data_IF_698870699222
#
_entry.id   IF_698870699222
#
_cell.length_a   1.000
_cell.length_b   1.000
_cell.length_c   1.000
_cell.angle_alpha   90.00
_cell.angle_beta   90.00
_cell.angle_gamma   90.00
#
_symmetry.space_group_name_H-M   'P 1'
#
loop_
_entity.id
_entity.type
_entity.pdbx_description
1 polymer ?
#
# COMPACT_ATOMS: atom_id res chain seq x y z
N UNK A 1 -4.73 -7.39 -9.90
CA UNK A 1 -5.35 -8.77 -9.19
C UNK A 1 -4.44 -9.64 -8.99
N UNK A 2 -3.62 -10.09 -10.24
CA UNK A 2 -2.23 -11.08 -10.80
C UNK A 2 -1.36 -11.42 -9.84
N UNK A 3 -0.77 -9.96 -9.10
CA UNK A 3 0.08 -10.47 -8.16
C UNK A 3 -0.64 -11.07 -6.92
N UNK A 4 -1.75 -10.65 -6.64
CA UNK A 4 -2.35 -11.19 -5.42
C UNK A 4 -2.35 -12.70 -5.57
N UNK A 5 -3.43 -13.52 -6.90
CA UNK A 5 -3.26 -14.35 -7.10
C UNK A 5 -1.92 -15.17 -7.19
N UNK A 6 -1.18 -14.53 -7.52
CA UNK A 6 0.43 -15.77 -7.94
C UNK A 6 0.91 -15.95 -6.14
N UNK A 7 0.64 -14.84 -5.25
CA UNK A 7 0.97 -15.20 -4.04
C UNK A 7 0.24 -16.05 -3.18
N UNK A 8 -1.21 -16.34 -3.65
CA UNK A 8 -1.81 -17.04 -2.45
C UNK A 8 -1.34 -18.55 -3.09
N UNK A 9 -0.79 -19.07 -3.52
CA UNK A 9 -0.69 -20.28 -4.47
C UNK A 9 0.88 -20.47 -3.91
N UNK A 10 1.43 -19.18 -3.47
CA UNK A 10 3.09 -19.60 -3.45
C UNK A 10 3.25 -20.47 -1.76
N UNK A 11 3.98 -21.36 -1.43
CA UNK A 11 4.53 -22.30 -0.64
C UNK A 11 4.88 -21.08 0.65
N UNK A 12 4.32 -20.75 1.69
CA UNK A 12 4.70 -19.37 2.93
C UNK A 12 4.87 -20.41 4.20
N UNK A 13 5.29 -21.31 3.79
CA UNK A 13 5.96 -22.19 5.78
C UNK A 13 6.45 -21.38 6.12
N UNK A 14 5.24 -21.15 7.81
CA UNK A 14 5.53 -20.21 8.68
C UNK A 14 5.25 -18.69 8.80
N UNK A 15 4.57 -18.15 7.27
CA UNK A 15 3.62 -16.91 7.30
C UNK A 15 2.21 -17.49 7.38
N UNK A 16 1.99 -16.40 8.25
CA UNK A 16 0.35 -15.87 8.30
C UNK A 16 0.55 -14.65 6.87
N UNK A 17 -0.67 -15.24 5.99
CA UNK A 17 -0.62 -14.24 4.64
C UNK A 17 -2.18 -13.82 4.50
N UNK A 18 -2.52 -12.62 4.64
CA UNK A 18 -3.54 -11.43 4.32
C UNK A 18 -3.62 -10.80 3.51
N UNK A 19 -4.66 -11.30 2.32
CA UNK A 19 -4.64 -10.64 0.97
C UNK A 19 -5.93 -9.59 1.54
N UNK A 20 -5.74 -8.31 1.27
CA UNK A 20 -7.07 -7.35 0.53
C UNK A 20 -6.96 -7.03 -0.94
N UNK A 21 -7.79 -7.74 -1.67
CA UNK A 21 -7.84 -7.45 -3.11
C UNK A 21 -8.07 -5.82 -3.55
N UNK A 22 -8.55 -5.38 -2.45
CA UNK A 22 -8.91 -3.54 -2.57
C UNK A 22 -9.32 -3.13 -1.25
N UNK A 23 -8.85 -1.90 -1.18
CA UNK A 23 -9.64 -0.90 -0.10
C UNK A 23 -10.60 0.01 -0.73
N UNK A 24 -11.10 0.11 -1.73
CA UNK A 24 -11.88 0.95 -2.54
C UNK A 24 -12.93 0.17 -3.94
N UNK A 25 -13.52 -0.99 -3.57
CA UNK A 25 -14.28 -1.58 -4.05
C UNK A 25 -14.86 -0.81 -5.48
N UNK A 26 -15.71 0.66 -4.81
CA UNK A 26 -16.54 1.32 -5.17
C UNK A 26 -15.93 1.83 -6.75
N UNK A 27 -14.55 2.75 -6.07
CA UNK A 27 -14.20 3.79 -7.44
C UNK A 27 -13.55 2.33 -8.37
N UNK A 28 -13.21 1.29 -7.74
CA UNK A 28 -12.75 0.16 -8.72
C UNK A 28 -13.56 -0.02 -10.20
N UNK A 29 -15.07 0.11 -9.02
CA UNK A 29 -16.33 -0.52 -10.06
C UNK A 29 -16.90 1.20 -11.67
N UNK A 30 -16.42 1.95 -10.69
CA UNK A 30 -16.74 3.71 -11.78
C UNK A 30 -15.30 3.89 -12.27
N UNK A 31 -14.29 3.48 -12.09
CA UNK A 31 -12.88 3.18 -12.60
C UNK A 31 -12.25 4.75 -11.84
N UNK A 32 -12.51 4.93 -10.74
CA UNK A 32 -12.58 6.43 -9.85
C UNK A 32 -11.26 5.38 -8.82
N UNK A 33 -10.38 7.34 -8.98
CA UNK A 33 -9.27 7.15 -7.73
C UNK A 33 -9.72 7.22 -6.34
N UNK A 34 -10.54 8.48 -6.40
CA UNK A 34 -11.04 8.58 -4.86
C UNK A 34 -12.70 6.83 -4.69
N UNK A 35 -13.15 7.00 -3.58
CA UNK A 35 -14.16 6.29 -2.95
C UNK A 35 -15.71 7.15 -3.63
N UNK A 36 -16.67 6.71 -3.32
CA UNK A 36 -18.14 6.86 -3.89
C UNK A 36 -18.28 8.10 -3.40
N UNK A 37 -17.63 8.36 -2.20
CA UNK A 37 -17.98 10.11 -1.64
C UNK A 37 -16.96 10.88 -2.02
N UNK A 38 -15.90 10.48 -3.15
CA UNK A 38 -14.81 11.78 -3.95
C UNK A 38 -13.69 11.50 -3.01
N UNK A 39 -13.78 11.28 -2.01
CA UNK A 39 -12.51 11.45 -1.01
C UNK A 39 -11.34 10.34 -1.84
N UNK A 40 -10.35 10.87 -1.70
CA UNK A 40 -8.88 10.23 -1.71
C UNK A 40 -8.05 9.24 -0.65
N UNK A 41 -8.40 8.03 -0.62
CA UNK A 41 -8.50 6.84 0.53
C UNK A 41 -7.19 7.20 1.02
N UNK A 42 -6.13 7.56 0.19
CA UNK A 42 -4.71 7.75 0.42
C UNK A 42 -3.98 8.94 1.05
N UNK A 43 -5.20 10.05 1.39
CA UNK A 43 -5.18 11.19 2.14
C UNK A 43 -5.75 11.26 3.24
N UNK A 44 -7.07 10.05 3.43
CA UNK A 44 -7.77 10.26 4.38
C UNK A 44 -7.43 9.65 6.10
N UNK A 45 -6.42 9.14 6.20
CA UNK A 45 -5.82 8.84 7.58
C UNK A 45 -5.40 9.51 8.22
N UNK A 46 -5.25 9.33 9.58
CA UNK A 46 -5.03 10.45 10.81
C UNK A 46 -3.70 10.96 10.69
N UNK A 47 -2.58 10.19 10.50
CA UNK A 47 -1.10 10.67 11.03
C UNK A 47 -0.90 11.96 9.41
N UNK A 48 -0.61 12.93 10.79
CA UNK A 48 -0.31 14.10 10.01
C UNK A 48 -1.06 14.71 8.99
N UNK A 49 -2.57 14.30 9.02
CA UNK A 49 -3.55 14.23 8.39
C UNK A 49 -4.08 16.02 8.36
N UNK A 50 -4.16 16.36 6.96
CA UNK A 50 -4.69 17.81 6.64
C UNK A 50 -5.87 18.25 6.24
N UNK A 51 -7.17 19.00 6.58
CA UNK A 51 -8.06 19.66 5.99
C UNK A 51 -7.86 20.58 4.92
N UNK A 52 -8.94 21.34 4.73
CA UNK A 52 -8.91 22.78 3.69
C UNK A 52 -8.63 22.38 2.63
N UNK A 53 -8.46 21.03 1.71
CA UNK A 53 -8.77 21.31 0.22
C UNK A 53 -9.93 20.91 0.24
N UNK A 54 -10.08 21.43 -1.21
CA UNK A 54 -11.71 21.49 -1.75
C UNK A 54 -11.94 19.89 -2.17
N UNK A 55 -12.91 19.98 -2.40
CA UNK A 55 -14.01 18.40 -2.96
C UNK A 55 -13.38 18.14 -4.13
N UNK A 56 -13.69 19.28 -5.10
CA UNK A 56 -12.97 19.37 -6.02
C UNK A 56 -11.75 18.62 -6.70
N UNK A 57 -11.03 18.44 -5.39
CA UNK A 57 -9.52 17.98 -5.78
C UNK A 57 -9.46 16.57 -5.80
N UNK A 58 -8.19 16.01 -6.56
CA UNK A 58 -8.30 15.03 -6.20
C UNK A 58 -7.61 14.29 -5.14
N UNK A 59 -7.02 15.06 -4.57
CA UNK A 59 -6.73 14.74 -3.63
C UNK A 59 -7.21 15.47 -1.97
N UNK A 60 -8.84 15.58 -1.97
CA UNK A 60 -9.38 15.50 -1.40
C UNK A 60 -9.59 14.81 0.10
N UNK A 61 -9.33 14.77 1.09
CA UNK A 61 -8.47 14.06 2.57
C UNK A 61 -9.89 14.05 2.73
N UNK A 62 -11.10 14.19 2.61
CA UNK A 62 -12.63 13.77 3.58
C UNK A 62 -12.70 15.22 4.14
N UNK A 63 -13.95 15.15 5.22
CA UNK A 63 -14.08 15.91 6.41
C UNK A 63 -12.98 15.97 7.65
N UNK A 64 -12.78 15.39 7.97
CA UNK A 64 -12.39 14.49 8.79
C UNK A 64 -10.82 13.67 8.86
N UNK A 65 -10.12 13.13 9.55
CA UNK A 65 -9.14 12.37 9.64
C UNK A 65 -10.00 10.99 9.74
N UNK A 66 -9.72 10.10 9.36
CA UNK A 66 -10.15 8.81 9.10
C UNK A 66 -11.65 8.89 8.69
N UNK A 67 -12.35 9.74 7.82
CA UNK A 67 -13.99 9.83 7.69
C UNK A 67 -14.54 9.12 6.92
N UNK A 68 -13.87 8.23 6.36
CA UNK A 68 -14.38 7.03 5.38
C UNK A 68 -14.61 5.86 5.97
N UNK A 69 -15.73 5.08 5.86
CA UNK A 69 -15.69 3.48 6.15
C UNK A 69 -14.63 2.65 5.85
N UNK A 70 -13.69 2.62 4.63
CA UNK A 70 -12.95 2.28 4.26
C UNK A 70 -11.69 2.31 4.97
N UNK A 71 -11.70 3.50 5.57
CA UNK A 71 -10.08 3.83 5.72
C UNK A 71 -10.18 2.92 7.06
N UNK A 72 -11.26 3.79 7.83
CA UNK A 72 -11.94 2.43 9.78
C UNK A 72 -11.47 1.34 9.14
N UNK A 73 -11.67 0.52 8.23
CA UNK A 73 -12.11 -0.98 8.19
C UNK A 73 -10.34 -1.03 8.36
N UNK A 74 -9.55 -0.53 7.15
CA UNK A 74 -8.54 -1.37 7.05
C UNK A 74 -7.43 -0.46 8.32
N UNK A 75 -7.61 0.39 9.46
CA UNK A 75 -6.93 0.51 10.43
C UNK A 75 -7.18 -0.77 11.22
N UNK A 76 -8.72 -0.45 11.61
CA UNK A 76 -8.95 -1.79 12.95
C UNK A 76 -8.60 -3.30 12.35
N UNK A 77 -8.47 -3.41 10.87
CA UNK A 77 -7.90 -4.50 10.21
C UNK A 77 -6.37 -5.05 11.09
N UNK A 78 -5.42 -3.76 10.61
CA UNK A 78 -3.61 -3.70 10.97
C UNK A 78 -3.70 -3.85 12.11
N UNK A 79 -4.37 -2.49 13.05
CA UNK A 79 -3.94 -2.71 14.35
C UNK A 79 -4.76 -4.16 15.18
N UNK A 80 -5.33 -4.90 14.52
CA UNK A 80 -5.82 -6.11 15.32
C UNK A 80 -4.48 -7.23 14.92
N UNK A 81 -4.23 -7.26 13.63
CA UNK A 81 -3.16 -8.09 12.80
C UNK A 81 -1.72 -7.58 13.31
N UNK A 82 -1.79 -6.97 13.59
CA UNK A 82 -0.37 -6.38 13.61
C UNK A 82 0.91 -6.78 12.73
N UNK A 83 1.01 -6.64 11.42
CA UNK A 83 1.70 -7.28 10.50
C UNK A 83 3.08 -6.62 10.23
N UNK A 84 3.87 -7.95 10.72
CA UNK A 84 5.36 -7.60 10.70
C UNK A 84 5.81 -7.16 9.62
N UNK A 85 5.18 -7.64 8.12
CA UNK A 85 5.29 -7.20 6.31
C UNK A 85 4.23 -6.25 6.04
N UNK A 86 3.85 -5.10 5.53
CA UNK A 86 2.83 -4.92 4.55
C UNK A 86 3.07 -3.88 3.48
N UNK A 87 2.72 -4.60 2.02
CA UNK A 87 2.88 -4.03 0.99
C UNK A 87 2.36 -3.42 0.28
N UNK A 88 2.07 -1.99 0.47
CA UNK A 88 0.91 -1.06 -0.58
C UNK A 88 0.78 -1.12 -2.16
N UNK A 89 0.31 -1.75 -2.80
CA UNK A 89 0.31 -1.93 -3.88
C UNK A 89 -0.45 -0.37 -4.80
N UNK A 90 0.08 0.25 -5.47
CA UNK A 90 -0.38 1.21 -6.36
C UNK A 90 0.16 1.44 -7.61
N UNK A 91 -0.22 2.33 -8.75
CA UNK A 91 0.09 2.27 -10.42
C UNK A 91 0.18 4.43 -10.13
N UNK A 92 0.59 4.79 -10.73
CA UNK A 92 1.03 4.35 -11.99
C UNK A 92 3.07 4.43 -12.24
N UNK A 93 3.28 4.71 -10.79
CA UNK A 93 5.09 5.80 -10.80
C UNK A 93 6.34 4.49 -11.18
N UNK A 94 6.32 3.57 -11.58
CA UNK A 94 7.05 2.07 -11.65
C UNK A 94 8.61 2.56 -10.88
N UNK A 95 8.44 2.28 -9.40
CA UNK A 95 9.10 2.15 -8.36
C UNK A 95 8.73 2.09 -7.09
N UNK A 96 9.51 1.16 -6.06
CA UNK A 96 9.10 0.88 -4.65
C UNK A 96 10.01 2.42 -4.33
N UNK A 97 8.60 2.91 -3.50
CA UNK A 97 8.76 4.24 -2.83
C UNK A 97 9.62 4.07 -1.49
N UNK A 98 10.63 3.79 -1.70
CA UNK A 98 11.79 3.62 -0.56
C UNK A 98 13.24 4.45 -0.64
N UNK A 99 13.35 5.69 0.38
CA UNK A 99 14.23 6.80 -0.07
C UNK A 99 14.94 6.46 2.37
N UNK A 100 15.35 7.68 2.07
CA UNK A 100 16.22 7.72 3.56
C UNK A 100 14.97 7.02 5.05
N UNK A 101 15.06 6.66 5.66
CA UNK A 101 14.13 6.21 6.76
C UNK A 101 13.09 5.08 6.20
N UNK A 102 13.35 4.60 4.98
CA UNK A 102 12.31 3.73 4.74
C UNK A 102 12.54 2.30 5.49
N UNK A 103 12.14 1.37 5.65
CA UNK A 103 12.23 -0.46 5.99
C UNK A 103 12.80 -0.77 4.79
N UNK A 104 14.48 -1.72 5.41
CA UNK A 104 15.12 -2.41 4.61
C UNK A 104 14.31 -3.02 3.76
N UNK A 105 13.02 -3.85 3.99
CA UNK A 105 11.98 -4.87 3.17
C UNK A 105 11.78 -4.02 2.15
N UNK A 106 12.15 -2.71 1.80
CA UNK A 106 11.16 -1.92 0.89
C UNK A 106 12.67 -2.23 -0.54
N UNK A 107 13.64 -1.78 0.10
CA UNK A 107 14.93 -1.82 -0.62
C UNK A 107 15.48 -3.46 -1.52
N UNK A 108 15.01 -4.43 -0.36
CA UNK A 108 15.21 -5.77 -0.41
C UNK A 108 14.22 -6.28 -1.59
N UNK A 109 13.05 -6.11 -1.46
CA UNK A 109 12.09 -5.77 -2.70
C UNK A 109 11.95 -5.57 -3.91
N UNK A 110 12.36 -3.91 -3.97
CA UNK A 110 13.04 -3.15 -5.00
C UNK A 110 14.03 -4.38 -6.00
N UNK A 111 15.35 -4.77 -5.13
CA UNK A 111 15.97 -5.46 -5.36
C UNK A 111 15.46 -6.71 -6.36
N UNK A 112 14.55 -7.36 -5.53
CA UNK A 112 14.50 -8.81 -6.17
C UNK A 112 13.41 -9.06 -7.17
N UNK A 113 12.45 -7.97 -7.29
CA UNK A 113 11.48 -7.59 -7.94
C UNK A 113 11.84 -6.58 -9.33
N UNK A 114 13.83 -6.09 -9.27
CA UNK A 114 13.63 -5.34 -10.49
C UNK A 114 13.45 -4.31 -10.50
N UNK A 115 13.21 -3.54 -9.61
CA UNK A 115 12.76 -2.15 -9.61
C UNK A 115 13.66 -1.51 -9.18
N UNK A 116 13.46 0.15 -9.71
CA UNK A 116 14.37 1.14 -8.63
C UNK A 116 13.75 1.95 -7.62
N UNK A 117 14.33 2.17 -6.71
CA UNK A 117 13.39 3.10 -5.28
C UNK A 117 13.59 4.48 -6.06
N UNK A 118 12.13 5.02 -5.27
CA UNK A 118 12.12 6.80 -5.37
C UNK A 118 11.88 7.05 -4.15
N UNK A 119 12.35 8.46 -4.04
CA UNK A 119 11.69 9.06 -3.10
C UNK A 119 10.65 9.76 -3.38
N UNK A 120 9.87 9.30 -4.63
CA UNK A 120 8.46 10.11 -4.46
C UNK A 120 7.84 10.03 -3.61
N UNK A 121 6.37 10.88 -3.48
CA UNK A 121 5.36 10.85 -2.14
C UNK A 121 5.95 11.23 -1.06
N UNK A 122 7.48 11.18 -0.97
CA UNK A 122 7.71 11.43 0.10
C UNK A 122 7.33 13.64 0.67
N UNK A 123 6.81 13.01 1.92
CA UNK A 123 6.19 14.32 3.03
C UNK A 123 4.74 14.17 2.56
N UNK A 124 4.12 13.45 2.04
CA UNK A 124 2.57 13.04 1.53
C UNK A 124 1.83 13.28 2.64
N UNK A 125 0.63 13.72 3.51
CA UNK A 125 0.35 13.59 4.19
C UNK A 125 -1.32 12.46 4.34
N UNK A 126 -1.45 12.55 5.26
CA UNK A 126 -2.43 11.41 5.58
C UNK A 126 -2.76 9.90 4.72
N UNK A 127 -1.21 9.44 4.72
CA UNK A 127 -1.18 8.63 3.99
C UNK A 127 -1.57 7.16 4.42
N UNK A 128 -1.98 5.87 4.14
CA UNK A 128 -1.88 4.90 5.28
C UNK A 128 -0.25 4.31 5.21
N UNK A 129 0.49 4.46 4.03
CA UNK A 129 1.86 3.77 4.57
C UNK A 129 2.39 4.74 5.70
N UNK A 130 2.02 6.31 5.60
CA UNK A 130 2.77 6.86 7.01
C UNK A 130 1.89 6.88 8.28
N UNK A 131 0.84 6.38 8.91
CA UNK A 131 -0.04 5.92 9.49
C UNK A 131 0.31 4.40 9.72
N UNK A 132 0.19 3.38 9.26
CA UNK A 132 0.89 1.88 9.93
C UNK A 132 2.28 2.33 10.74
N UNK A 133 3.46 3.53 9.73
CA UNK A 133 4.73 3.50 10.57
C UNK A 133 4.09 4.42 11.61
N UNK A 134 3.66 4.68 11.78
CA UNK A 134 3.23 5.34 13.15
C UNK A 134 2.80 4.42 13.85
N UNK A 135 1.97 3.71 14.01
CA UNK A 135 1.43 2.94 14.88
C UNK A 135 2.08 1.72 15.47
N UNK A 136 1.98 1.00 14.04
CA UNK A 136 3.54 0.22 14.50
C UNK A 136 4.71 0.65 14.08
N UNK A 137 5.50 1.07 15.30
CA UNK A 137 6.48 0.98 14.95
C UNK A 137 7.85 -0.29 14.88
N UNK A 138 8.74 -0.48 13.56
CA UNK A 138 9.48 -1.23 13.97
C UNK A 138 8.44 -2.70 12.43
N UNK A 139 7.01 -2.42 11.86
CA UNK A 139 6.86 -3.60 10.82
C UNK A 139 7.22 -2.60 9.77
N UNK A 140 7.42 -3.33 8.77
CA UNK A 140 8.19 -3.69 7.63
C UNK A 140 6.95 -3.02 6.36
N UNK A 141 6.72 -1.82 6.80
CA UNK A 141 5.63 -1.69 5.83
C UNK A 141 5.98 -0.77 4.90
N UNK A 142 5.78 -0.98 3.06
CA UNK A 142 6.03 -0.03 1.92
C UNK A 142 5.03 -0.19 0.93
N UNK A 143 5.46 0.95 0.12
CA UNK A 143 4.76 1.23 -0.99
C UNK A 143 5.42 0.54 -2.29
N UNK A 144 3.90 -0.01 -2.91
CA UNK A 144 5.46 -0.77 -4.42
C UNK A 144 4.11 0.24 -5.34
N UNK A 145 4.72 1.48 -6.39
CA UNK A 145 3.96 1.53 -7.38
C UNK A 145 4.49 0.41 -8.57
N UNK A 146 3.63 0.14 -9.38
CA UNK A 146 4.18 -0.34 -10.95
C UNK A 146 4.03 0.66 -11.33
N UNK A 147 4.40 0.24 -12.96
CA UNK A 147 4.32 1.24 -13.79
C UNK A 147 2.79 1.80 -14.51
N UNK A 148 2.40 2.51 -15.29
CA UNK A 148 1.10 2.50 -16.34
C UNK A 148 0.43 1.57 -16.92
N UNK A 149 1.71 0.55 -17.12
CA UNK A 149 0.97 -0.55 -18.09
C UNK A 149 -0.18 -1.55 -17.28
N UNK A 150 -0.52 -2.36 -17.59
CA UNK A 150 -0.98 -3.59 -17.39
C UNK A 150 0.23 -4.40 -16.86
N UNK A 151 0.12 -5.52 -15.64
CA UNK A 151 0.58 -6.26 -15.28
C UNK A 151 0.72 -7.56 -16.09
N UNK A 152 1.90 -7.84 -16.36
CA UNK A 152 1.50 -9.09 -16.98
C UNK A 152 1.82 -10.61 -15.87
N UNK A 153 1.42 -11.54 -16.46
CA UNK A 153 1.71 -12.77 -15.52
C UNK A 153 3.65 -13.08 -15.09
N UNK A 154 4.56 -12.31 -15.87
CA UNK A 154 5.72 -12.57 -15.78
C UNK A 154 5.85 -11.77 -14.56
N UNK A 155 5.72 -10.54 -15.01
CA UNK A 155 5.63 -9.64 -13.35
C UNK A 155 4.53 -9.82 -12.65
N UNK A 156 3.73 -10.57 -12.43
CA UNK A 156 3.12 -10.77 -11.08
C UNK A 156 3.75 -12.01 -10.31
N UNK A 157 4.39 -13.20 -11.15
CA UNK A 157 5.25 -13.93 -10.63
C UNK A 157 6.56 -13.48 -10.02
N UNK A 158 7.28 -12.76 -10.95
CA UNK A 158 8.33 -12.20 -9.90
C UNK A 158 8.32 -11.41 -8.61
N UNK A 159 7.25 -10.12 -8.32
CA UNK A 159 6.38 -9.64 -7.45
C UNK A 159 6.00 -10.57 -5.99
N UNK A 160 5.22 -11.69 -7.03
CA UNK A 160 4.91 -12.95 -5.64
C UNK A 160 6.45 -13.70 -5.48
N UNK A 161 7.14 -13.36 -5.88
CA UNK A 161 8.42 -14.28 -5.30
C UNK A 161 9.23 -13.29 -4.52
N UNK A 162 9.29 -12.35 -4.94
CA UNK A 162 9.71 -11.01 -3.95
C UNK A 162 9.15 -10.53 -2.62
N UNK A 163 8.07 -10.87 -2.84
CA UNK A 163 7.08 -10.38 -1.31
C UNK A 163 7.10 -12.37 -0.80
N UNK A 164 7.17 -13.32 -1.03
CA UNK A 164 7.52 -14.40 -0.30
C UNK A 164 8.93 -14.67 0.00
N UNK A 165 9.93 -14.71 -0.65
CA UNK A 165 11.18 -14.16 0.21
C UNK A 165 11.10 -13.61 1.15
N UNK A 166 10.63 -11.80 1.10
CA UNK A 166 10.75 -11.09 2.51
C UNK A 166 9.70 -11.57 3.55
N UNK A 167 8.72 -11.92 3.40
CA UNK A 167 7.46 -12.87 4.14
C UNK A 167 8.82 -13.73 5.03
N UNK A 168 9.15 -14.77 4.45
CA UNK A 168 9.69 -16.46 5.02
C UNK A 168 10.82 -15.58 5.62
N UNK A 169 11.91 -14.25 5.66
CA UNK A 169 13.11 -13.66 6.28
C UNK A 169 12.73 -12.86 7.44
N UNK A 170 11.72 -13.20 7.77
CA UNK A 170 11.10 -11.71 8.44
C UNK A 170 12.25 -11.03 9.21
N UNK A 171 12.44 -9.97 8.60
CA UNK A 171 13.81 -9.29 8.92
C UNK A 171 13.99 -9.34 10.49
#
# INVERSE_FOLDING_TARGET
MEVLDQISTADLDGVQLWVVPSINPDGQRTRERRNARGVDLNRNFPFRWRGGVPPSSGYYPGRAPASEPETKAVMGFIERIKPQVSVWYHQPWGAVLACRGTPEAAVRYAALAGMRTSCRGRGLRGTAISWQRDVLPGAQAFVVEFGGRAITQGIARRHAAALATIARNGT
#
